data_IF_515256168873
#
_entry.id   IF_515256168873
#
_cell.length_a   1.000
_cell.length_b   1.000
_cell.length_c   1.000
_cell.angle_alpha   90.00
_cell.angle_beta   90.00
_cell.angle_gamma   90.00
#
_symmetry.space_group_name_H-M   'P 1'
#
loop_
_entity.id
_entity.type
_entity.pdbx_description
1 polymer ?
#
# COMPACT_ATOMS: atom_id res chain seq x y z
N UNK A 1 -10.10 10.49 54.82
CA UNK A 1 -10.13 9.28 53.94
C UNK A 1 -9.24 8.59 53.52
N UNK A 2 -8.99 7.25 54.15
CA UNK A 2 -7.81 6.53 54.16
C UNK A 2 -7.94 5.76 53.10
N UNK A 3 -7.14 5.76 51.81
CA UNK A 3 -7.08 5.14 50.62
C UNK A 3 -6.80 3.47 51.35
N UNK A 4 -7.92 2.83 50.87
CA UNK A 4 -7.67 1.34 51.05
C UNK A 4 -6.29 1.05 50.04
N UNK A 5 -5.51 0.27 51.11
CA UNK A 5 -4.22 0.11 50.75
C UNK A 5 -4.69 -1.38 49.84
N UNK A 6 -4.00 -1.51 48.28
CA UNK A 6 -4.51 -2.59 47.62
C UNK A 6 -3.90 -3.83 47.98
N UNK A 7 -4.59 -4.59 48.37
CA UNK A 7 -4.42 -6.13 49.08
C UNK A 7 -3.85 -6.64 47.92
N UNK A 8 -2.50 -6.89 47.30
CA UNK A 8 -2.05 -8.00 46.39
C UNK A 8 -2.75 -9.34 46.87
N UNK A 9 -3.31 -10.06 45.71
CA UNK A 9 -3.69 -11.46 46.34
C UNK A 9 -2.73 -12.29 46.54
N UNK A 10 -3.44 -13.23 47.65
CA UNK A 10 -2.19 -13.86 48.23
C UNK A 10 -2.18 -15.26 47.15
N UNK A 11 -1.01 -15.27 46.46
CA UNK A 11 -1.23 -16.98 45.85
C UNK A 11 -1.04 -18.54 46.87
N UNK A 12 -1.45 -19.47 46.61
CA UNK A 12 -1.13 -20.50 47.26
C UNK A 12 0.38 -21.97 46.75
N UNK A 13 0.91 -20.76 45.52
CA UNK A 13 1.73 -21.09 45.33
C UNK A 13 2.91 -20.08 44.88
N UNK A 14 4.16 -20.75 44.93
CA UNK A 14 5.42 -19.82 45.31
C UNK A 14 5.27 -19.53 43.40
N UNK A 15 5.55 -18.36 42.72
CA UNK A 15 5.00 -17.81 41.45
C UNK A 15 5.82 -17.17 41.70
N UNK A 16 7.25 -17.28 40.68
CA UNK A 16 8.08 -16.41 40.24
C UNK A 16 7.37 -14.59 39.58
N UNK A 17 8.44 -13.71 40.23
CA UNK A 17 8.26 -12.38 39.90
C UNK A 17 8.26 -12.27 38.34
N UNK A 18 9.39 -13.21 37.62
CA UNK A 18 9.10 -13.03 36.30
C UNK A 18 8.37 -13.14 35.62
N UNK A 19 7.12 -13.87 36.36
CA UNK A 19 5.56 -14.38 35.24
C UNK A 19 4.68 -13.41 35.97
N UNK A 20 4.88 -12.92 37.03
CA UNK A 20 4.16 -11.62 36.99
C UNK A 20 3.40 -10.46 36.66
N UNK A 21 2.26 -10.13 37.04
CA UNK A 21 2.09 -9.11 35.86
C UNK A 21 2.62 -7.55 36.20
N UNK A 22 3.42 -6.96 36.43
CA UNK A 22 3.39 -5.25 37.12
C UNK A 22 1.94 -4.25 37.43
N UNK A 23 1.78 -4.23 38.38
CA UNK A 23 0.99 -3.54 38.71
C UNK A 23 1.16 -1.84 38.15
N UNK A 24 2.35 -1.36 37.61
CA UNK A 24 3.20 -0.18 37.30
C UNK A 24 3.84 -0.63 36.57
N UNK A 25 3.53 -0.42 35.29
CA UNK A 25 4.90 -0.11 34.49
C UNK A 25 5.18 1.85 33.48
N UNK A 26 6.16 1.94 34.10
CA UNK A 26 6.69 2.88 33.59
C UNK A 26 7.57 3.07 31.74
N UNK A 27 6.98 3.74 31.33
CA UNK A 27 7.03 4.23 29.73
C UNK A 27 7.58 5.54 29.30
N UNK A 28 8.55 5.71 28.48
CA UNK A 28 8.85 6.96 27.98
C UNK A 28 7.79 7.64 27.00
N UNK A 29 6.75 6.90 27.06
CA UNK A 29 6.32 7.24 25.66
C UNK A 29 4.40 7.35 26.47
N UNK A 30 3.94 6.71 27.22
CA UNK A 30 2.84 6.97 27.69
C UNK A 30 3.04 7.17 29.12
N UNK A 31 4.33 7.24 29.46
CA UNK A 31 4.34 7.77 31.11
C UNK A 31 3.46 6.64 32.16
N UNK A 32 2.81 6.52 33.37
CA UNK A 32 3.31 5.32 33.79
C UNK A 32 1.48 4.35 33.73
N UNK A 33 1.69 3.43 33.57
CA UNK A 33 0.82 2.52 33.34
C UNK A 33 -0.11 2.11 34.06
N UNK A 34 -1.01 1.87 35.23
CA UNK A 34 -1.38 1.22 36.42
C UNK A 34 -2.83 -0.03 35.63
N UNK A 35 -2.23 -1.14 36.26
CA UNK A 35 -2.74 -2.49 35.90
C UNK A 35 -3.28 -2.78 37.54
N UNK A 36 -4.27 -4.19 37.58
CA UNK A 36 -4.38 -4.38 38.67
C UNK A 36 -4.96 -6.25 38.44
N UNK A 37 -4.08 -7.18 38.52
CA UNK A 37 -3.85 -8.90 38.39
C UNK A 37 -3.83 -8.54 36.74
N UNK A 38 -3.29 -7.80 35.96
CA UNK A 38 -3.01 -7.58 34.36
C UNK A 38 -4.19 -7.13 33.65
N UNK A 39 -5.01 -6.58 34.61
CA UNK A 39 -5.98 -5.60 33.63
C UNK A 39 -6.02 -4.31 33.92
N UNK A 40 -5.74 -3.71 32.84
CA UNK A 40 -5.69 -1.93 32.80
C UNK A 40 -6.58 -1.34 33.68
N UNK A 41 -6.27 0.21 34.18
CA UNK A 41 -7.08 1.11 34.80
C UNK A 41 -7.76 1.45 33.04
N UNK A 42 -9.16 1.99 33.52
CA UNK A 42 -9.92 2.75 32.45
C UNK A 42 -8.67 3.86 32.05
N UNK A 43 -7.80 4.54 32.43
CA UNK A 43 -7.32 5.54 32.03
C UNK A 43 -5.84 5.11 31.11
N UNK A 44 -5.44 3.78 32.24
CA UNK A 44 -4.30 3.48 31.40
C UNK A 44 -5.12 2.62 29.99
N UNK A 45 -6.15 2.24 29.53
CA UNK A 45 -6.39 1.27 28.37
C UNK A 45 -6.93 2.66 27.87
N UNK A 46 -7.25 3.85 28.13
CA UNK A 46 -7.72 5.38 26.81
C UNK A 46 -6.05 5.74 26.66
N UNK A 47 -5.21 5.83 27.51
CA UNK A 47 -4.04 6.03 26.66
C UNK A 47 -3.53 5.05 26.03
N UNK A 48 -3.52 4.00 25.98
CA UNK A 48 -3.01 2.68 25.01
C UNK A 48 -4.05 2.76 23.78
N UNK A 49 -4.91 2.77 23.89
CA UNK A 49 -6.15 3.43 22.47
C UNK A 49 -5.74 4.43 21.79
N UNK A 50 -5.42 5.58 22.46
CA UNK A 50 -4.98 6.64 21.97
C UNK A 50 -3.73 6.90 21.32
N UNK A 51 -3.02 6.28 21.85
CA UNK A 51 -1.74 5.81 21.39
C UNK A 51 -1.68 4.72 19.77
N UNK A 52 -2.31 3.46 19.73
CA UNK A 52 -2.88 2.88 18.93
C UNK A 52 -3.14 3.90 17.54
N UNK A 53 -4.11 4.24 18.03
CA UNK A 53 -5.37 5.48 16.79
C UNK A 53 -4.50 6.11 16.24
N UNK A 54 -3.49 6.66 17.00
CA UNK A 54 -2.55 7.89 16.31
C UNK A 54 -1.47 6.86 15.77
N UNK A 55 -1.07 5.69 16.55
CA UNK A 55 -0.03 4.87 15.49
C UNK A 55 -0.63 4.87 14.27
N UNK A 56 -1.77 3.49 14.01
CA UNK A 56 -2.64 3.64 13.05
C UNK A 56 -3.13 4.43 11.81
N UNK A 57 -3.06 5.88 12.34
CA UNK A 57 -3.23 6.95 11.35
C UNK A 57 -2.30 7.64 10.77
N UNK A 58 -0.98 6.98 11.42
CA UNK A 58 0.46 7.39 10.84
C UNK A 58 0.82 6.36 9.48
N UNK A 59 0.24 5.31 10.33
CA UNK A 59 0.41 3.63 9.13
C UNK A 59 -0.17 4.24 7.49
N UNK A 60 -1.14 4.49 7.96
CA UNK A 60 -2.14 4.76 6.95
C UNK A 60 -2.28 5.94 6.12
N UNK A 61 -2.02 7.23 6.69
CA UNK A 61 -0.86 8.27 6.39
C UNK A 61 0.30 7.91 5.19
N UNK A 62 1.38 7.03 5.88
CA UNK A 62 2.00 6.53 5.23
C UNK A 62 1.67 5.81 3.49
N UNK A 63 1.13 4.81 4.23
CA UNK A 63 0.71 4.21 3.10
C UNK A 63 -0.38 4.80 2.04
N UNK A 64 -1.09 5.42 2.53
CA UNK A 64 -2.05 6.14 1.16
C UNK A 64 -1.30 7.21 0.63
N UNK A 65 0.07 7.91 1.37
CA UNK A 65 0.42 8.44 -0.08
C UNK A 65 0.82 7.62 -1.73
N UNK A 66 2.03 7.13 -1.66
CA UNK A 66 1.46 6.52 -2.95
C UNK A 66 0.51 6.59 -3.51
N UNK A 67 -0.65 5.49 -3.25
CA UNK A 67 -2.10 5.70 -3.72
C UNK A 67 -2.59 7.31 -4.42
N UNK A 68 -2.24 8.64 -3.08
CA UNK A 68 -2.67 9.85 -3.79
C UNK A 68 -2.02 10.25 -4.55
N UNK A 69 -0.45 10.04 -4.54
CA UNK A 69 0.32 10.42 -5.76
C UNK A 69 0.16 9.70 -7.00
N UNK A 70 -0.23 8.64 -7.33
CA UNK A 70 -1.03 7.68 -8.53
C UNK A 70 -2.22 8.40 -9.05
N UNK A 71 -3.48 8.60 -7.98
CA UNK A 71 -4.45 9.47 -8.14
C UNK A 71 -4.44 10.88 -8.99
N UNK A 72 -3.54 10.97 -8.08
CA UNK A 72 -2.97 12.78 -8.79
C UNK A 72 -2.38 12.58 -9.79
N UNK A 73 -1.54 12.02 -10.43
CA UNK A 73 -1.10 11.96 -11.33
C UNK A 73 -1.69 11.69 -12.85
N UNK A 74 -2.87 10.48 -12.24
CA UNK A 74 -3.68 9.96 -13.34
C UNK A 74 -5.01 11.14 -13.82
N UNK A 75 -5.47 11.56 -12.53
CA UNK A 75 -6.10 13.09 -12.68
C UNK A 75 -5.31 14.32 -13.71
N UNK A 76 -4.27 14.48 -13.44
CA UNK A 76 -3.17 15.46 -14.32
C UNK A 76 -3.35 15.19 -16.03
N UNK A 77 -2.96 13.53 -15.74
CA UNK A 77 -3.27 13.49 -17.21
C UNK A 77 -4.43 13.78 -17.97
N UNK A 78 -5.32 13.42 -17.25
CA UNK A 78 -6.81 13.25 -17.75
C UNK A 78 -6.87 14.66 -17.65
N UNK A 79 -6.63 15.85 -17.17
CA UNK A 79 -6.88 17.00 -17.05
C UNK A 79 -5.97 17.82 -18.42
N UNK A 80 -4.44 17.46 -19.27
CA UNK A 80 -4.02 17.28 -20.16
C UNK A 80 -4.51 16.78 -21.38
N UNK A 81 -6.08 15.98 -21.51
CA UNK A 81 -6.90 15.71 -22.31
C UNK A 81 -6.74 14.18 -22.85
N UNK A 82 -5.62 13.67 -21.67
CA UNK A 82 -6.13 11.85 -22.01
C UNK A 82 -6.85 11.32 -21.69
N UNK A 83 -7.65 10.29 -22.62
CA UNK A 83 -8.96 9.59 -22.28
C UNK A 83 -8.40 8.57 -21.61
N UNK A 84 -9.80 7.31 -21.04
CA UNK A 84 -9.38 6.38 -20.97
C UNK A 84 -8.93 5.19 -21.95
N UNK A 85 -8.56 4.76 -21.68
CA UNK A 85 -7.21 3.77 -22.83
C UNK A 85 -6.44 4.80 -23.49
N UNK A 86 -6.14 5.83 -23.54
CA UNK A 86 -5.26 6.53 -24.27
C UNK A 86 -3.56 6.39 -23.42
N UNK A 87 -2.66 6.56 -24.02
CA UNK A 87 -1.58 6.38 -23.89
C UNK A 87 -0.78 7.75 -24.73
N UNK A 88 -0.45 8.54 -22.92
CA UNK A 88 0.44 9.50 -23.25
C UNK A 88 2.15 9.22 -23.94
N UNK A 89 2.69 9.55 -24.23
CA UNK A 89 4.11 9.52 -24.87
C UNK A 89 4.64 11.19 -24.68
N UNK A 90 5.76 11.37 -24.01
CA UNK A 90 6.92 12.05 -23.85
C UNK A 90 7.00 12.83 -25.07
N UNK A 91 6.90 13.98 -25.24
CA UNK A 91 7.24 15.26 -26.43
C UNK A 91 9.01 14.90 -27.13
N UNK A 92 9.43 14.64 -25.70
CA UNK A 92 10.75 14.56 -25.76
C UNK A 92 11.70 13.82 -24.10
N UNK A 93 13.14 14.56 -23.85
CA UNK A 93 13.11 13.94 -22.61
C UNK A 93 12.76 14.94 -21.44
N UNK A 94 12.82 14.25 -20.07
CA UNK A 94 12.23 15.10 -19.53
C UNK A 94 13.67 16.07 -18.90
N UNK A 95 13.16 16.86 -18.04
CA UNK A 95 13.91 17.95 -17.45
C UNK A 95 13.62 18.29 -15.77
N UNK A 96 14.09 19.05 -15.25
CA UNK A 96 14.19 19.23 -13.56
C UNK A 96 13.05 20.22 -13.40
N UNK A 97 12.50 20.81 -14.24
CA UNK A 97 10.91 21.31 -14.30
C UNK A 97 9.51 20.06 -14.73
N UNK A 98 9.89 19.01 -14.61
CA UNK A 98 8.85 17.67 -14.67
C UNK A 98 8.52 17.57 -13.24
N UNK A 99 7.51 17.83 -13.06
CA UNK A 99 7.00 17.22 -11.86
C UNK A 99 6.43 15.80 -11.75
N UNK A 100 7.04 15.13 -12.63
CA UNK A 100 6.52 13.60 -12.19
C UNK A 100 7.51 13.08 -10.80
N UNK A 101 7.20 12.26 -10.32
CA UNK A 101 7.90 11.18 -9.44
C UNK A 101 8.79 10.20 -10.09
N UNK A 102 10.00 10.80 -9.49
CA UNK A 102 11.29 9.69 -10.30
C UNK A 102 11.65 9.97 -11.76
N UNK A 103 11.28 10.54 -12.70
CA UNK A 103 11.89 10.61 -13.76
C UNK A 103 12.98 10.62 -14.42
N UNK A 104 13.21 9.60 -15.01
CA UNK A 104 14.96 10.12 -15.96
C UNK A 104 15.12 11.17 -16.70
N UNK A 105 16.72 11.65 -17.10
CA UNK A 105 16.20 12.41 -18.67
C UNK A 105 16.80 11.59 -19.71
N UNK A 106 16.91 10.72 -19.40
CA UNK A 106 17.66 9.56 -20.89
C UNK A 106 16.74 8.80 -21.39
N UNK A 107 15.64 8.70 -21.09
CA UNK A 107 14.25 8.24 -21.46
C UNK A 107 13.22 9.05 -21.70
N UNK A 108 12.73 8.39 -23.01
CA UNK A 108 11.03 8.76 -23.09
C UNK A 108 10.05 7.89 -22.39
N UNK A 109 8.92 8.74 -22.40
CA UNK A 109 8.23 7.56 -21.31
C UNK A 109 6.84 7.65 -22.11
N UNK A 110 6.60 6.13 -21.98
CA UNK A 110 4.98 6.20 -22.29
C UNK A 110 4.24 5.80 -20.83
N UNK A 111 3.37 6.48 -20.67
CA UNK A 111 2.26 6.83 -19.61
C UNK A 111 0.85 6.38 -20.03
N UNK A 112 0.05 5.34 -19.13
CA UNK A 112 -1.36 4.71 -19.85
C UNK A 112 -1.74 4.40 -18.36
N UNK A 113 -3.34 4.59 -18.31
CA UNK A 113 -4.34 4.48 -16.74
C UNK A 113 -4.72 3.14 -17.72
N UNK A 114 -4.29 1.61 -16.98
CA UNK A 114 -5.21 0.23 -17.04
C UNK A 114 -5.92 0.25 -16.48
N UNK A 115 -7.53 0.34 -16.50
CA UNK A 115 -8.75 0.19 -15.67
C UNK A 115 -9.58 -0.80 -16.38
N UNK A 116 -9.76 -1.61 -15.22
CA UNK A 116 -10.44 -3.05 -15.18
C UNK A 116 -11.52 -3.03 -14.34
N UNK A 117 -12.08 -2.22 -14.06
CA UNK A 117 -13.34 -2.09 -13.43
C UNK A 117 -14.70 -2.60 -14.23
N UNK A 118 -14.50 -2.50 -15.63
CA UNK A 118 -15.49 -2.78 -16.37
C UNK A 118 -16.09 -3.41 -17.08
N UNK A 119 -13.79 -4.67 -17.08
CA UNK A 119 -14.13 -5.41 -17.52
C UNK A 119 -12.19 -5.93 -17.62
N UNK A 120 -12.26 -6.83 -18.64
CA UNK A 120 -10.31 -6.81 -19.44
C UNK A 120 -10.61 -5.54 -19.92
N UNK A 121 -8.94 -5.33 -19.86
CA UNK A 121 -8.40 -4.15 -20.59
C UNK A 121 -7.06 -5.22 -21.36
N UNK A 122 -6.92 -4.33 -22.37
CA UNK A 122 -5.78 -4.92 -23.05
C UNK A 122 -5.05 -4.43 -23.33
N UNK A 123 -4.08 -4.33 -23.33
CA UNK A 123 -2.55 -3.57 -23.75
C UNK A 123 -1.80 -4.17 -24.71
N UNK A 124 -1.63 -3.50 -26.00
CA UNK A 124 -0.70 -3.74 -27.00
C UNK A 124 0.79 -3.28 -26.94
N UNK A 125 1.37 -3.86 -26.77
CA UNK A 125 3.01 -3.71 -26.40
C UNK A 125 3.94 -4.17 -27.57
N UNK A 126 4.71 -2.95 -27.97
CA UNK A 126 5.22 -2.93 -29.24
C UNK A 126 7.04 -3.79 -28.89
N UNK A 127 7.42 -3.88 -30.07
CA UNK A 127 8.72 -4.49 -29.58
C UNK A 127 9.59 -3.56 -29.32
N UNK A 128 10.72 -4.04 -28.44
CA UNK A 128 11.80 -2.84 -28.05
C UNK A 128 11.52 -1.81 -26.97
N UNK A 129 10.50 -1.91 -25.94
CA UNK A 129 9.81 -1.37 -24.98
C UNK A 129 10.60 -1.83 -24.11
N UNK A 130 10.42 -0.81 -22.50
CA UNK A 130 11.14 -1.60 -21.36
C UNK A 130 9.75 -0.62 -20.32
N UNK A 131 9.72 -1.59 -19.50
CA UNK A 131 8.68 -0.74 -18.16
C UNK A 131 8.14 -1.47 -17.70
N UNK A 132 7.58 -1.00 -16.48
CA UNK A 132 6.55 -1.78 -15.20
C UNK A 132 5.67 -1.19 -15.26
N UNK A 133 4.55 -2.51 -15.16
CA UNK A 133 2.74 -1.98 -14.59
C UNK A 133 2.58 -2.01 -13.02
N UNK A 134 2.34 -0.65 -12.51
CA UNK A 134 2.40 -0.76 -11.20
C UNK A 134 0.66 -0.78 -10.99
N UNK A 135 0.65 -1.19 -9.90
CA UNK A 135 -0.75 -0.78 -8.85
C UNK A 135 -1.04 0.58 -8.38
N UNK A 136 -2.48 0.84 -8.40
CA UNK A 136 -2.84 1.95 -7.65
C UNK A 136 -1.85 2.69 -6.14
N UNK A 137 -1.22 1.55 -5.92
CA UNK A 137 -0.75 1.86 -4.63
C UNK A 137 1.13 1.90 -4.94
N UNK A 138 1.32 1.97 -6.56
CA UNK A 138 2.64 1.92 -6.53
C UNK A 138 3.49 0.74 -6.57
N UNK A 139 2.67 -0.35 -6.44
CA UNK A 139 3.23 -1.79 -6.31
C UNK A 139 3.68 -2.64 -7.90
N UNK A 140 4.74 -3.31 -7.62
CA UNK A 140 4.65 -3.91 -9.02
C UNK A 140 3.71 -4.99 -9.21
N UNK A 141 3.09 -4.84 -10.38
CA UNK A 141 2.28 -6.26 -10.54
C UNK A 141 3.09 -6.87 -12.16
N UNK A 142 3.54 -6.32 -13.09
CA UNK A 142 4.06 -6.89 -14.11
C UNK A 142 5.44 -5.88 -14.86
N UNK A 143 6.29 -6.44 -15.39
CA UNK A 143 7.20 -5.94 -16.22
C UNK A 143 6.19 -6.40 -18.35
N UNK A 144 6.76 -5.33 -19.02
CA UNK A 144 6.12 -5.41 -20.10
C UNK A 144 7.97 -5.50 -20.83
N UNK A 145 7.77 -5.53 -22.33
CA UNK A 145 8.98 -5.50 -23.13
C UNK A 145 10.21 -5.83 -22.89
N UNK A 146 11.32 -5.39 -22.60
CA UNK A 146 12.64 -6.67 -22.26
C UNK A 146 12.88 -7.14 -21.07
N UNK A 147 12.10 -6.70 -20.02
CA UNK A 147 12.27 -7.59 -18.41
C UNK A 147 10.98 -8.22 -18.47
N UNK A 148 9.80 -8.30 -19.45
CA UNK A 148 8.43 -8.74 -19.46
C UNK A 148 8.19 -10.51 -19.85
N UNK A 149 7.72 -10.87 -19.99
CA UNK A 149 7.25 -12.25 -20.24
C UNK A 149 7.52 -12.63 -22.29
N UNK A 150 7.40 -10.97 -22.82
CA UNK A 150 7.26 -10.85 -23.96
C UNK A 150 9.42 -10.91 -24.86
N UNK A 151 9.60 -10.30 -23.24
CA UNK A 151 11.53 -10.21 -23.34
C UNK A 151 11.28 -9.43 -25.07
N UNK A 152 11.03 -8.25 -24.84
CA UNK A 152 10.93 -7.42 -25.83
C UNK A 152 10.14 -7.65 -27.32
N UNK A 153 9.66 -8.91 -27.30
CA UNK A 153 9.16 -8.71 -28.98
C UNK A 153 8.03 -8.02 -29.08
N UNK A 154 7.28 -7.68 -27.89
CA UNK A 154 6.04 -6.98 -27.86
C UNK A 154 4.81 -8.17 -28.27
N UNK A 155 3.62 -7.70 -27.84
CA UNK A 155 2.88 -8.78 -27.26
C UNK A 155 1.17 -7.79 -26.99
N UNK A 156 0.44 -8.76 -26.86
CA UNK A 156 -0.90 -8.53 -26.39
C UNK A 156 -0.92 -8.95 -24.75
N UNK A 157 -1.19 -7.89 -23.78
CA UNK A 157 -1.21 -8.15 -22.63
C UNK A 157 -2.69 -8.00 -22.25
N UNK A 158 -3.52 -8.83 -21.72
CA UNK A 158 -5.03 -8.71 -21.02
C UNK A 158 -4.58 -8.97 -19.20
N UNK A 159 -5.42 -7.19 -19.01
CA UNK A 159 -5.28 -7.18 -17.36
C UNK A 159 -7.00 -7.48 -17.24
N UNK A 160 -7.19 -8.34 -16.44
CA UNK A 160 -8.12 -8.82 -15.88
C UNK A 160 -8.29 -9.25 -14.52
N UNK A 161 -9.57 -8.45 -14.60
CA UNK A 161 -10.39 -7.82 -13.34
C UNK A 161 -10.26 -9.12 -11.97
N UNK A 162 -9.99 -8.89 -10.58
CA UNK A 162 -10.02 -9.62 -9.87
C UNK A 162 -11.60 -11.02 -10.11
N UNK A 163 -11.00 -12.65 -9.84
CA UNK A 163 -12.03 -13.42 -10.25
C UNK A 163 -12.98 -13.36 -11.59
N UNK A 164 -11.85 -13.05 -12.69
CA UNK A 164 -12.62 -13.29 -14.01
C UNK A 164 -12.72 -14.10 -14.22
N UNK A 165 -13.73 -14.67 -15.22
CA UNK A 165 -14.05 -16.09 -15.01
C UNK A 165 -14.55 -16.57 -16.80
N UNK A 166 -13.85 -15.40 -17.81
CA UNK A 166 -13.98 -15.50 -19.12
C UNK A 166 -12.62 -15.89 -19.64
N UNK A 167 -12.82 -16.49 -20.82
CA UNK A 167 -11.88 -16.80 -22.02
C UNK A 167 -10.25 -16.08 -22.06
N UNK A 168 -9.72 -16.36 -22.03
CA UNK A 168 -8.11 -15.38 -22.28
C UNK A 168 -7.82 -16.17 -23.75
N UNK A 169 -7.68 -15.06 -24.37
CA UNK A 169 -6.87 -15.73 -25.46
C UNK A 169 -5.88 -16.21 -25.47
N UNK A 170 -5.54 -17.29 -26.32
CA UNK A 170 -4.23 -18.08 -26.45
C UNK A 170 -3.26 -17.09 -27.01
N UNK A 171 -1.36 -17.02 -26.90
CA UNK A 171 -0.49 -16.05 -27.37
C UNK A 171 -0.58 -15.08 -26.69
N UNK A 172 -1.12 -14.79 -25.32
CA UNK A 172 -1.28 -13.24 -24.92
C UNK A 172 -0.62 -13.85 -23.63
N UNK A 173 -0.40 -12.42 -23.24
CA UNK A 173 0.78 -12.11 -22.09
C UNK A 173 -0.97 -11.85 -20.61
N UNK A 174 -1.42 -12.89 -19.74
CA UNK A 174 -2.83 -12.60 -19.44
C UNK A 174 -2.02 -11.95 -18.22
N UNK A 175 -2.72 -11.35 -16.95
CA UNK A 175 -2.12 -10.53 -15.92
C UNK A 175 -3.36 -10.34 -15.01
N UNK A 176 -3.25 -11.24 -14.39
CA UNK A 176 -4.52 -11.18 -13.39
C UNK A 176 -4.28 -10.31 -12.19
N UNK A 177 -5.55 -9.26 -12.13
CA UNK A 177 -5.23 -8.35 -10.79
C UNK A 177 -5.18 -8.81 -9.69
N UNK A 178 -4.37 -8.46 -8.44
CA UNK A 178 -5.05 -8.45 -7.64
C UNK A 178 -6.53 -7.78 -6.42
N UNK A 179 -7.14 -7.98 -5.94
CA UNK A 179 -8.29 -7.14 -5.26
C UNK A 179 -7.50 -6.61 -4.30
N UNK A 180 -8.32 -5.56 -4.05
CA UNK A 180 -7.83 -5.01 -2.57
C UNK A 180 -8.07 -5.69 -1.47
N UNK A 181 -7.36 -6.03 -0.89
CA UNK A 181 -7.57 -7.01 0.32
C UNK A 181 -7.06 -5.58 1.26
N UNK A 182 -8.53 -5.66 1.81
CA UNK A 182 -8.14 -4.72 3.28
C UNK A 182 -8.13 -4.91 4.40
#
# INVERSE_FOLDING_TARGET
METAAQRSPKYAADVPDSILTPDLLKTERLGDLHFFDGLPSEETARKVYDYLDTARGVDAFLNGMPAASIYAFVQGMKAAGMGTYSMGITGGLTDARSLWLTPNTTTMYCVAEINVKDGPTVMEVPRGVLGPVDDAYFRWVTDVGFTGPDKGQGGKYPFLPPRYQGDVPEGTFAIRTRPFRN
#
